data_IF_264021348539
#
_entry.id   IF_264021348539
#
_cell.length_a   1.000
_cell.length_b   1.000
_cell.length_c   1.000
_cell.angle_alpha   90.00
_cell.angle_beta   90.00
_cell.angle_gamma   90.00
#
_symmetry.space_group_name_H-M   'P 1'
#
loop_
_entity.id
_entity.type
_entity.pdbx_description
1 polymer ?
#
# COMPACT_ATOMS: atom_id res chain seq x y z
N UNK A 1 29.70 -14.43 10.86
CA UNK A 1 29.34 -13.62 11.00
C UNK A 1 28.68 -13.90 10.75
N UNK A 2 27.78 -13.75 11.14
CA UNK A 2 27.21 -13.27 10.43
C UNK A 2 26.94 -12.88 9.74
N UNK A 3 26.09 -13.24 9.74
CA UNK A 3 25.36 -12.53 9.27
C UNK A 3 24.51 -11.71 9.46
N UNK A 4 24.66 -11.23 9.42
CA UNK A 4 24.09 -10.81 9.46
C UNK A 4 23.59 -10.36 8.98
N UNK A 5 24.06 -10.28 8.78
CA UNK A 5 24.09 -9.65 8.48
C UNK A 5 22.48 -10.18 7.95
N UNK A 6 21.99 -10.47 8.07
CA UNK A 6 21.01 -10.85 7.73
C UNK A 6 19.76 -9.82 7.27
N UNK A 7 20.02 -9.44 9.18
CA UNK A 7 19.06 -8.01 8.84
C UNK A 7 19.36 -6.79 7.94
N UNK A 8 19.43 -6.97 6.79
CA UNK A 8 19.45 -5.44 6.36
C UNK A 8 18.25 -4.78 7.12
N UNK A 9 19.29 -3.89 8.00
CA UNK A 9 18.63 -2.58 8.64
C UNK A 9 17.52 -2.21 7.56
N UNK A 10 17.96 -1.70 6.22
CA UNK A 10 17.02 -1.28 5.09
C UNK A 10 16.00 -1.99 4.55
N UNK A 11 15.70 -3.30 5.36
CA UNK A 11 14.64 -3.68 4.62
C UNK A 11 13.14 -2.90 5.21
N UNK A 12 12.29 -2.58 4.66
CA UNK A 12 10.85 -2.01 4.81
C UNK A 12 10.29 -3.22 4.74
N UNK A 13 9.60 -3.77 5.36
CA UNK A 13 8.13 -4.72 5.37
C UNK A 13 7.19 -3.94 6.34
N UNK A 14 6.12 -3.67 5.02
CA UNK A 14 4.59 -3.85 5.88
C UNK A 14 3.58 -4.91 5.34
N UNK A 15 2.74 -4.64 6.71
CA UNK A 15 1.60 -5.88 7.05
C UNK A 15 0.51 -5.24 6.04
N UNK A 16 0.21 -5.86 4.89
CA UNK A 16 -1.02 -5.46 4.11
C UNK A 16 -1.79 -6.14 3.67
N UNK A 17 -3.26 -5.94 4.15
CA UNK A 17 -4.64 -6.13 3.35
C UNK A 17 -5.05 -5.55 2.25
N UNK A 18 -5.79 -6.77 1.78
CA UNK A 18 -6.22 -6.38 0.36
C UNK A 18 -7.68 -6.08 0.27
N UNK A 19 -8.52 -5.25 0.36
CA UNK A 19 -10.22 -5.21 -0.14
C UNK A 19 -10.19 -6.38 -1.28
N UNK A 20 -11.79 -7.22 -0.95
CA UNK A 20 -12.22 -7.97 -1.80
C UNK A 20 -11.28 -8.79 -2.04
N UNK A 21 -10.39 -9.28 -1.70
CA UNK A 21 -10.08 -10.71 -1.82
C UNK A 21 -9.98 -11.68 -0.55
N UNK A 22 -9.72 -12.92 -1.01
CA UNK A 22 -9.50 -13.86 0.21
C UNK A 22 -8.03 -13.53 1.06
N UNK A 23 -7.32 -12.98 0.53
CA UNK A 23 -5.69 -13.08 0.96
C UNK A 23 -6.06 -12.03 2.29
N UNK A 24 -5.26 -13.25 3.58
CA UNK A 24 -5.45 -12.83 4.70
C UNK A 24 -4.28 -11.29 4.49
N UNK A 25 -3.85 -10.88 5.76
CA UNK A 25 -2.34 -9.88 5.73
C UNK A 25 -1.29 -10.57 5.66
N UNK A 26 -1.01 -10.10 4.52
CA UNK A 26 0.59 -10.73 3.97
C UNK A 26 1.82 -9.96 3.89
N UNK A 27 2.64 -10.23 4.50
CA UNK A 27 3.72 -8.87 4.34
C UNK A 27 4.13 -8.72 3.24
N UNK A 28 4.88 -7.72 2.76
CA UNK A 28 4.95 -6.60 1.40
C UNK A 28 6.58 -6.20 1.58
N UNK A 29 7.82 -6.98 1.06
CA UNK A 29 8.92 -6.24 0.79
C UNK A 29 8.60 -4.91 0.64
N UNK A 30 9.01 -3.40 0.72
CA UNK A 30 8.99 -2.46 -0.18
C UNK A 30 10.39 -1.84 -0.58
N UNK A 31 10.92 -2.15 -1.94
CA UNK A 31 12.02 -2.41 -2.04
C UNK A 31 12.61 -0.61 -2.14
N UNK A 32 11.36 0.20 -2.77
CA UNK A 32 11.77 1.26 -2.87
C UNK A 32 10.84 2.68 -2.09
N UNK A 33 11.02 2.90 -0.68
CA UNK A 33 9.60 3.44 0.01
C UNK A 33 9.93 4.88 -0.25
N UNK A 34 10.53 5.51 -1.15
CA UNK A 34 10.51 6.77 -1.71
C UNK A 34 9.72 7.02 -2.74
N UNK A 35 9.56 5.62 -3.69
CA UNK A 35 8.51 5.75 -4.65
C UNK A 35 7.05 6.53 -3.89
N UNK A 36 6.00 6.96 -4.94
CA UNK A 36 5.17 7.81 -4.39
C UNK A 36 3.67 6.71 -4.54
N UNK A 37 3.25 7.37 -3.53
CA UNK A 37 1.85 6.55 -3.06
C UNK A 37 1.14 5.56 -4.34
N UNK A 38 1.06 6.52 -5.71
CA UNK A 38 0.50 6.15 -6.89
C UNK A 38 1.26 5.18 -7.36
N UNK A 39 2.66 4.93 -7.65
CA UNK A 39 3.81 4.29 -8.10
C UNK A 39 3.87 2.92 -6.95
N UNK A 40 3.44 2.95 -5.60
CA UNK A 40 3.52 2.12 -4.93
C UNK A 40 2.18 1.25 -5.12
N UNK A 41 1.22 1.69 -5.44
CA UNK A 41 -0.41 1.33 -5.40
C UNK A 41 -0.03 0.32 -6.84
N UNK A 42 0.64 0.95 -7.93
CA UNK A 42 0.22 0.01 -8.80
C UNK A 42 1.45 -1.19 -8.92
N UNK A 43 2.48 -1.09 -8.42
CA UNK A 43 3.18 -2.08 -8.10
C UNK A 43 2.79 -3.61 -7.29
N UNK A 44 2.22 -2.57 -6.14
CA UNK A 44 0.99 -3.67 -5.36
C UNK A 44 -0.08 -4.55 -5.74
N UNK A 45 -0.63 -3.89 -7.05
CA UNK A 45 -1.74 -3.93 -8.30
C UNK A 45 -0.86 -5.29 -8.81
N UNK A 46 -0.02 -5.06 -9.47
CA UNK A 46 0.97 -6.06 -10.58
C UNK A 46 1.44 -7.07 -10.05
N UNK A 47 1.48 -7.09 -8.71
CA UNK A 47 2.62 -7.92 -7.95
C UNK A 47 1.58 -8.82 -7.64
N UNK A 48 0.17 -8.72 -7.01
CA UNK A 48 -0.81 -9.77 -6.66
C UNK A 48 -2.00 -9.82 -7.79
N UNK A 49 -1.85 -9.38 -9.16
CA UNK A 49 -2.53 -9.82 -9.97
C UNK A 49 -4.26 -9.00 -9.95
N UNK A 50 -4.01 -8.09 -9.10
CA UNK A 50 -5.54 -7.30 -9.06
C UNK A 50 -5.85 -6.78 -10.11
N UNK A 51 -7.67 -7.27 -10.29
CA UNK A 51 -8.52 -6.85 -11.15
C UNK A 51 -8.20 -4.54 -11.48
N UNK A 52 -8.20 -4.57 -12.76
CA UNK A 52 -8.19 -3.26 -13.03
C UNK A 52 -9.64 -2.86 -13.24
N UNK A 53 -10.37 -3.50 -13.26
CA UNK A 53 -11.52 -3.18 -13.79
C UNK A 53 -13.17 -4.30 -13.04
N UNK A 54 -13.80 -4.04 -12.89
CA UNK A 54 -14.89 -4.61 -11.95
C UNK A 54 -15.85 -5.54 -13.55
N UNK A 55 -16.74 -5.85 -12.68
CA UNK A 55 -17.68 -7.21 -13.46
C UNK A 55 -19.03 -6.21 -14.21
N UNK A 56 -18.64 -5.22 -14.39
CA UNK A 56 -19.22 -4.03 -14.58
C UNK A 56 -18.72 -3.25 -16.00
N UNK A 57 -17.04 -3.74 -15.79
CA UNK A 57 -16.48 -2.96 -16.83
C UNK A 57 -16.07 -1.51 -16.54
N UNK A 58 -16.15 -1.19 -15.29
CA UNK A 58 -15.92 0.08 -14.87
C UNK A 58 -14.17 0.14 -13.83
N UNK A 59 -13.59 1.04 -14.15
CA UNK A 59 -12.26 0.43 -13.70
C UNK A 59 -12.41 0.86 -12.35
N UNK A 60 -11.11 0.42 -11.64
CA UNK A 60 -11.43 0.33 -10.19
C UNK A 60 -9.80 1.19 -9.54
N UNK A 61 -10.29 1.99 -9.02
CA UNK A 61 -9.11 2.58 -8.27
C UNK A 61 -8.68 2.39 -6.88
N UNK A 62 -7.57 2.16 -6.83
CA UNK A 62 -6.88 1.81 -5.28
C UNK A 62 -6.66 2.93 -4.41
N UNK A 63 -6.79 2.70 -3.84
CA UNK A 63 -6.28 3.86 -2.47
C UNK A 63 -5.71 3.26 -1.46
N UNK A 64 -4.43 3.61 -0.49
CA UNK A 64 -3.53 2.89 0.14
C UNK A 64 -4.13 3.69 1.63
N UNK A 65 -4.54 2.91 2.50
CA UNK A 65 -5.01 3.49 3.68
C UNK A 65 -4.05 2.84 5.36
N UNK A 66 -3.75 3.57 6.42
CA UNK A 66 -3.03 3.14 7.20
C UNK A 66 -4.26 2.90 8.19
N UNK A 67 -3.99 1.53 8.69
CA UNK A 67 -4.69 1.24 10.26
C UNK A 67 -3.34 1.36 11.52
N UNK A 68 -4.21 2.39 12.20
CA UNK A 68 -3.67 2.89 13.66
C UNK A 68 -3.82 2.12 14.69
N UNK A 69 -4.90 1.70 15.04
CA UNK A 69 -5.33 0.65 15.62
C UNK A 69 -6.49 -0.03 15.32
N UNK A 70 -6.48 -1.34 15.46
CA UNK A 70 -7.53 -2.72 15.48
C UNK A 70 -9.11 -1.94 15.18
N UNK A 71 -9.43 -2.16 14.63
CA UNK A 71 -11.07 -2.10 14.43
C UNK A 71 -11.66 -0.56 14.07
N UNK A 72 -10.73 0.20 13.77
CA UNK A 72 -10.40 1.58 13.01
C UNK A 72 -10.74 2.16 11.91
N UNK A 73 -11.28 2.69 11.35
CA UNK A 73 -10.74 3.50 9.70
C UNK A 73 -9.86 3.27 9.32
N UNK A 74 -8.88 2.83 8.49
CA UNK A 74 -7.63 3.29 7.94
C UNK A 74 -7.54 5.06 7.44
N UNK A 75 -6.74 5.30 7.97
CA UNK A 75 -6.55 6.57 7.53
C UNK A 75 -5.42 7.09 5.82
N UNK A 76 -6.73 7.13 4.76
CA UNK A 76 -6.08 7.29 3.56
C UNK A 76 -4.75 7.96 3.70
N UNK A 77 -3.86 7.78 2.54
CA UNK A 77 -2.49 8.15 2.33
C UNK A 77 -2.72 8.77 1.03
N UNK A 78 -3.25 9.97 1.36
CA UNK A 78 -3.07 11.25 -0.37
C UNK A 78 -1.98 10.97 -1.10
N UNK A 79 -2.49 10.67 -2.23
CA UNK A 79 -1.32 10.85 -3.44
C UNK A 79 -0.75 12.49 -3.68
N UNK A 80 -1.21 13.36 -3.31
CA UNK A 80 -0.65 14.81 -3.24
C UNK A 80 -0.81 15.17 -1.71
N UNK A 81 0.24 16.12 -1.49
CA UNK A 81 -0.30 17.09 -0.63
C UNK A 81 -1.35 18.35 -1.04
N UNK A 82 -0.90 19.43 -0.34
CA UNK A 82 -2.09 20.36 -0.72
C UNK A 82 -1.78 21.62 -1.78
N UNK A 83 -0.25 21.37 -1.68
CA UNK A 83 0.38 21.84 -3.17
C UNK A 83 0.41 20.83 -4.00
N UNK A 84 -0.10 19.73 -4.01
CA UNK A 84 0.25 19.31 -5.30
C UNK A 84 1.53 18.12 -5.44
N UNK A 85 2.33 18.18 -4.28
CA UNK A 85 3.56 17.56 -4.62
C UNK A 85 3.39 15.44 -4.54
N UNK A 86 3.77 14.81 -5.21
CA UNK A 86 3.69 13.83 -5.00
C UNK A 86 3.78 13.24 -3.30
N UNK A 87 3.41 12.11 -2.74
CA UNK A 87 4.28 11.90 -1.88
C UNK A 87 4.17 10.54 -1.70
N UNK A 88 4.83 10.16 -1.10
CA UNK A 88 5.23 8.53 -0.54
C UNK A 88 5.32 8.37 0.99
N UNK A 89 6.08 6.89 1.08
CA UNK A 89 4.76 6.30 2.25
C UNK A 89 6.19 6.86 3.83
N UNK A 90 7.43 7.80 3.18
CA UNK A 90 8.58 7.79 3.85
C UNK A 90 7.76 9.51 4.29
N UNK A 91 7.01 9.95 3.61
CA UNK A 91 6.53 11.26 3.62
C UNK A 91 5.21 11.36 5.01
N UNK A 92 4.49 10.21 5.27
CA UNK A 92 3.62 9.81 6.31
C UNK A 92 4.25 8.90 7.45
N UNK A 93 5.60 8.83 6.88
CA UNK A 93 6.14 8.23 8.50
C UNK A 93 5.93 7.04 8.29
N UNK A 94 5.54 6.12 7.34
CA UNK A 94 5.56 5.02 7.73
C UNK A 94 6.70 4.00 8.10
N UNK A 95 6.93 2.89 9.07
CA UNK A 95 7.57 2.45 8.90
C UNK A 95 7.84 1.20 9.17
N UNK A 96 8.55 0.27 9.04
CA UNK A 96 8.53 -1.68 9.06
C UNK A 96 7.57 -2.12 10.04
N UNK A 97 6.51 -2.74 9.70
CA UNK A 97 5.34 -3.11 10.63
C UNK A 97 4.13 -3.09 10.57
N UNK A 98 4.16 -1.85 9.99
CA UNK A 98 2.89 -0.76 9.70
C UNK A 98 2.17 -1.44 9.27
N UNK A 99 0.57 -1.46 9.15
CA UNK A 99 -0.40 -2.06 8.64
C UNK A 99 -0.73 -1.41 8.01
N UNK A 100 -0.55 -1.65 6.57
CA UNK A 100 -1.37 -0.60 5.55
C UNK A 100 -2.84 -1.82 5.10
N UNK A 101 -3.59 -0.95 4.27
CA UNK A 101 -5.33 -1.37 4.07
C UNK A 101 -4.76 -1.02 2.24
N UNK A 102 -5.07 -1.75 1.71
CA UNK A 102 -5.47 -1.47 -0.24
C UNK A 102 -6.81 -1.53 -0.11
N UNK A 103 -7.34 -0.22 -0.77
CA UNK A 103 -9.23 -0.20 -0.67
C UNK A 103 -9.54 -0.17 -2.44
N UNK A 104 -10.23 -1.06 -2.40
CA UNK A 104 -10.60 -0.68 -3.94
C UNK A 104 -11.82 -0.20 -4.11
N UNK A 105 -12.11 1.05 -5.13
CA UNK A 105 -13.01 1.83 -4.67
C UNK A 105 -13.75 1.91 -6.50
N UNK A 106 -14.92 1.12 -6.70
CA UNK A 106 -15.15 1.06 -8.03
C UNK A 106 -15.44 2.35 -8.85
N UNK A 107 -15.25 2.96 -9.85
CA UNK A 107 -15.17 4.01 -10.54
C UNK A 107 -16.45 4.16 -11.26
N UNK A 108 -17.48 4.79 -10.96
CA UNK A 108 -18.65 4.94 -11.84
C UNK A 108 -18.33 5.90 -12.80
N UNK A 109 -18.88 4.99 -14.27
CA UNK A 109 -18.44 5.85 -15.26
C UNK A 109 -19.29 6.96 -15.76
#
# INVERSE_FOLDING_TARGET
MTNEEIYDEDEFIINLTIDGTEFEEVEVKVTDPNKTIRDQITSIVSVFELPKIDNGGNPIQYLLGQIMEEGEEPEILEFEDEEGREQCLMDYKIQTGDHLHLISVPIAG
#
